data_IF_530088327530
#
_entry.id   IF_530088327530
#
_cell.length_a   1.000
_cell.length_b   1.000
_cell.length_c   1.000
_cell.angle_alpha   90.00
_cell.angle_beta   90.00
_cell.angle_gamma   90.00
#
_symmetry.space_group_name_H-M   'P 1'
#
loop_
_entity.id
_entity.type
_entity.pdbx_description
1 polymer ?
#
# COMPACT_ATOMS: atom_id res chain seq x y z
N UNK A 1 -19.64 7.10 14.07
CA UNK A 1 -20.34 6.29 13.26
C UNK A 1 -19.32 5.61 13.07
N UNK A 2 -20.05 3.86 13.29
CA UNK A 2 -19.35 2.54 13.20
C UNK A 2 -18.70 2.69 11.95
N UNK A 3 -17.47 2.78 11.99
CA UNK A 3 -16.54 2.41 10.70
C UNK A 3 -16.61 0.96 10.81
N UNK A 4 -17.44 0.28 9.94
CA UNK A 4 -17.31 -1.03 9.69
C UNK A 4 -16.26 -1.51 9.27
N UNK A 5 -14.78 -1.93 9.30
CA UNK A 5 -13.64 -2.29 8.71
C UNK A 5 -13.81 -3.25 8.22
N UNK A 6 -13.75 -3.34 6.63
CA UNK A 6 -13.91 -5.05 6.22
C UNK A 6 -13.17 -6.04 6.86
N UNK A 7 -13.11 -7.27 6.87
CA UNK A 7 -12.51 -8.51 7.11
C UNK A 7 -12.08 -9.21 6.27
N UNK A 8 -10.68 -9.47 6.12
CA UNK A 8 -10.32 -10.23 5.32
C UNK A 8 -10.99 -11.02 4.34
N UNK A 9 -12.08 -12.05 4.50
CA UNK A 9 -13.26 -12.43 3.82
C UNK A 9 -14.27 -12.09 3.50
N UNK A 10 -14.42 -10.72 4.22
CA UNK A 10 -15.05 -9.12 3.24
C UNK A 10 -14.66 -8.84 2.02
N UNK A 11 -13.39 -8.62 2.46
CA UNK A 11 -12.54 -8.02 1.41
C UNK A 11 -12.18 -9.67 -0.11
N UNK A 12 -11.98 -10.43 0.46
CA UNK A 12 -11.79 -11.51 -0.44
C UNK A 12 -13.26 -11.45 -1.12
N UNK A 13 -14.26 -11.49 -0.99
CA UNK A 13 -15.76 -11.81 -1.60
C UNK A 13 -15.52 -10.71 -2.20
N UNK A 14 -15.25 -9.41 -1.87
CA UNK A 14 -15.26 -8.14 -2.94
C UNK A 14 -14.46 -8.02 -4.19
N UNK A 15 -13.30 -8.84 -3.81
CA UNK A 15 -12.53 -8.87 -4.86
C UNK A 15 -13.02 -10.20 -6.15
N UNK A 16 -13.56 -11.14 -5.71
CA UNK A 16 -13.58 -12.54 -6.35
C UNK A 16 -15.06 -12.08 -7.40
N UNK A 17 -16.16 -11.35 -6.59
CA UNK A 17 -16.89 -10.71 -7.75
C UNK A 17 -16.40 -10.01 -8.21
N UNK A 18 -15.56 -8.80 -8.74
CA UNK A 18 -15.32 -8.05 -9.56
C UNK A 18 -13.75 -9.09 -10.54
N UNK A 19 -13.15 -10.05 -9.97
CA UNK A 19 -12.75 -11.07 -10.89
C UNK A 19 -13.61 -11.80 -12.13
N UNK A 20 -14.57 -12.30 -11.08
CA UNK A 20 -15.68 -13.20 -11.95
C UNK A 20 -16.12 -12.30 -12.97
N UNK A 21 -16.79 -11.00 -12.59
CA UNK A 21 -17.50 -9.88 -13.66
C UNK A 21 -16.49 -10.00 -14.77
N UNK A 22 -15.20 -10.12 -14.72
CA UNK A 22 -14.59 -9.67 -15.60
C UNK A 22 -14.35 -10.95 -16.45
N UNK A 23 -14.56 -12.24 -16.38
CA UNK A 23 -14.26 -13.69 -16.68
C UNK A 23 -13.01 -13.61 -16.49
N UNK A 24 -12.51 -13.85 -15.15
CA UNK A 24 -10.86 -13.97 -15.34
C UNK A 24 -10.35 -15.03 -14.60
N UNK A 25 -10.16 -16.18 -14.76
CA UNK A 25 -9.17 -17.05 -13.60
C UNK A 25 -8.33 -16.64 -13.24
N UNK A 26 -8.27 -15.56 -12.15
CA UNK A 26 -6.81 -15.33 -11.20
C UNK A 26 -6.56 -15.99 -9.78
N UNK A 27 -5.60 -16.39 -9.41
CA UNK A 27 -5.41 -16.47 -7.93
C UNK A 27 -5.36 -15.26 -7.26
N UNK A 28 -5.84 -15.23 -6.39
CA UNK A 28 -6.08 -14.01 -5.33
C UNK A 28 -5.56 -14.34 -3.86
N UNK A 29 -4.99 -13.41 -3.33
CA UNK A 29 -4.86 -13.41 -1.62
C UNK A 29 -5.00 -12.09 -1.02
N UNK A 30 -5.39 -12.35 0.18
CA UNK A 30 -5.50 -10.69 1.34
C UNK A 30 -4.78 -11.07 2.25
N UNK A 31 -4.05 -10.07 2.65
CA UNK A 31 -3.51 -10.42 3.71
C UNK A 31 -3.46 -9.08 4.77
N UNK A 32 -4.20 -8.76 5.86
CA UNK A 32 -4.91 -7.84 6.48
C UNK A 32 -4.25 -8.03 8.29
N UNK A 33 -4.40 -7.40 8.68
CA UNK A 33 -4.64 -7.55 10.02
C UNK A 33 -5.99 -6.76 10.37
N UNK A 34 -6.49 -7.41 11.30
CA UNK A 34 -8.20 -7.03 11.36
C UNK A 34 -8.42 -6.49 13.23
N UNK A 35 -7.10 -6.99 13.73
CA UNK A 35 -6.90 -6.85 15.31
C UNK A 35 -6.26 -5.35 15.82
N UNK A 36 -5.49 -4.63 14.80
CA UNK A 36 -4.35 -3.79 15.03
C UNK A 36 -4.88 -2.62 15.18
N UNK A 37 -5.58 -2.03 14.02
CA UNK A 37 -6.46 -0.67 13.17
C UNK A 37 -7.62 -0.20 13.86
N UNK A 38 -7.61 -0.06 15.37
CA UNK A 38 -9.35 1.03 15.49
C UNK A 38 -8.48 2.45 15.41
N UNK A 39 -8.86 3.00 14.79
CA UNK A 39 -8.58 4.61 14.51
C UNK A 39 -6.71 5.00 14.54
N UNK A 40 -5.97 5.03 13.43
CA UNK A 40 -5.04 5.42 13.09
C UNK A 40 -3.91 5.16 13.47
N UNK A 41 -3.56 3.38 13.18
CA UNK A 41 -2.39 3.20 13.01
C UNK A 41 -1.24 3.24 12.10
N UNK A 42 -0.46 2.26 11.88
CA UNK A 42 0.63 2.02 10.84
C UNK A 42 -0.12 1.16 9.76
N UNK A 43 0.38 1.57 8.39
CA UNK A 43 -0.53 0.71 7.69
C UNK A 43 0.87 0.72 6.60
N UNK A 44 1.25 -0.74 6.14
CA UNK A 44 2.16 -1.68 5.57
C UNK A 44 1.34 -1.50 3.97
N UNK A 45 2.21 -1.09 2.98
CA UNK A 45 1.27 -1.11 1.90
C UNK A 45 2.20 -2.07 1.00
N UNK A 46 1.94 -3.49 0.54
CA UNK A 46 2.54 -4.16 -0.54
C UNK A 46 1.90 -4.07 -1.91
N UNK A 47 2.51 -4.65 -3.11
CA UNK A 47 2.14 -4.52 -4.36
C UNK A 47 0.94 -5.31 -5.11
N UNK A 48 1.51 -7.04 -4.20
CA UNK A 48 0.72 -8.04 -4.92
C UNK A 48 1.29 -9.49 -4.07
N UNK A 49 0.71 -10.36 -3.93
CA UNK A 49 0.84 -11.24 -2.86
C UNK A 49 1.75 -12.09 -3.76
N UNK A 50 2.76 -12.17 -3.01
CA UNK A 50 3.67 -13.51 -3.91
C UNK A 50 3.19 -14.52 -3.77
N UNK A 51 4.02 -15.46 -5.06
CA UNK A 51 3.86 -16.64 -5.61
C UNK A 51 5.32 -17.52 -5.42
N UNK A 52 5.62 -17.59 -3.96
CA UNK A 52 6.54 -18.21 -3.69
C UNK A 52 6.81 -19.57 -3.82
N UNK A 53 5.56 -20.18 -3.77
CA UNK A 53 5.35 -21.61 -3.84
C UNK A 53 4.82 -22.22 -5.11
N UNK A 54 4.94 -23.48 -5.68
CA UNK A 54 4.27 -23.71 -7.00
C UNK A 54 2.70 -23.65 -7.03
N UNK A 55 2.45 -22.68 -7.75
CA UNK A 55 1.31 -21.56 -8.49
C UNK A 55 -0.11 -23.08 -8.55
N UNK A 56 0.47 -23.95 -8.73
CA UNK A 56 -0.58 -25.37 -9.23
C UNK A 56 -0.98 -25.73 -7.61
N UNK A 57 -0.33 -25.55 -7.14
CA UNK A 57 -0.50 -26.25 -5.49
C UNK A 57 -1.26 -24.90 -4.94
N UNK A 58 -1.74 -23.71 -5.01
CA UNK A 58 -2.06 -22.68 -4.46
C UNK A 58 -3.48 -22.47 -4.11
N UNK A 59 -4.68 -22.07 -3.79
CA UNK A 59 -5.46 -22.21 -3.45
C UNK A 59 -6.22 -21.29 -4.23
N UNK A 60 -7.34 -21.28 -4.95
CA UNK A 60 -7.39 -20.04 -5.97
C UNK A 60 -7.82 -18.38 -5.11
N UNK A 61 -7.98 -18.87 -3.78
CA UNK A 61 -8.29 -17.52 -2.99
C UNK A 61 -7.87 -18.26 -1.38
N UNK A 62 -7.11 -17.19 -0.76
CA UNK A 62 -6.89 -16.96 0.72
C UNK A 62 -6.60 -15.91 1.46
N UNK A 63 -7.03 -15.61 2.50
CA UNK A 63 -7.06 -14.90 3.79
C UNK A 63 -5.90 -15.30 4.15
N UNK A 64 -4.90 -14.02 4.90
CA UNK A 64 -3.98 -14.26 6.06
C UNK A 64 -4.19 -13.15 6.74
N UNK A 65 -3.42 -13.32 8.12
CA UNK A 65 -3.17 -12.30 9.02
C UNK A 65 -2.00 -11.85 8.86
N UNK A 66 -1.50 -10.76 9.25
CA UNK A 66 -0.13 -9.98 8.43
C UNK A 66 0.86 -10.77 10.01
N UNK A 67 0.19 -10.70 11.17
CA UNK A 67 1.39 -11.04 12.53
C UNK A 67 0.54 -13.09 12.48
N UNK A 68 0.74 -13.44 11.28
CA UNK A 68 1.15 -15.31 11.13
C UNK A 68 1.54 -14.98 9.67
N UNK A 69 2.57 -14.10 9.70
CA UNK A 69 3.09 -14.14 8.23
C UNK A 69 4.83 -14.10 8.42
N UNK A 70 5.52 -14.81 7.95
CA UNK A 70 5.10 -16.16 7.36
C UNK A 70 4.65 -17.41 8.27
N UNK A 71 3.97 -18.06 7.69
CA UNK A 71 3.40 -19.26 8.85
C UNK A 71 4.14 -19.81 9.57
N UNK A 72 4.51 -19.76 10.44
CA UNK A 72 4.99 -20.57 11.86
C UNK A 72 5.86 -21.57 11.77
N UNK A 73 4.79 -22.36 10.89
CA UNK A 73 5.53 -23.85 10.84
C UNK A 73 6.77 -23.26 9.52
N UNK A 74 6.80 -22.86 9.31
CA UNK A 74 7.90 -22.29 7.95
C UNK A 74 9.99 -21.80 8.37
N UNK A 75 10.66 -23.21 8.91
CA UNK A 75 11.52 -22.99 9.25
C UNK A 75 12.58 -21.92 8.32
N UNK A 76 11.54 -21.71 7.27
CA UNK A 76 12.60 -21.20 6.34
C UNK A 76 12.50 -19.57 6.95
N UNK A 77 13.64 -18.74 6.95
CA UNK A 77 14.20 -17.86 6.77
C UNK A 77 13.42 -16.79 5.56
N UNK A 78 12.40 -15.95 5.75
CA UNK A 78 11.41 -15.36 5.02
C UNK A 78 11.96 -13.90 4.59
N UNK A 79 12.60 -13.71 3.17
CA UNK A 79 12.93 -12.57 3.22
C UNK A 79 12.18 -11.16 2.55
N UNK A 80 10.65 -11.53 2.90
CA UNK A 80 10.01 -10.23 2.89
C UNK A 80 9.64 -9.80 4.02
N UNK A 81 8.95 -10.93 4.76
CA UNK A 81 8.61 -10.91 6.05
C UNK A 81 9.30 -10.14 7.06
N UNK A 82 10.31 -11.48 7.90
CA UNK A 82 11.07 -10.92 8.52
C UNK A 82 11.97 -9.81 8.51
N UNK A 83 11.86 -8.64 7.49
CA UNK A 83 12.68 -7.51 7.60
C UNK A 83 11.66 -6.35 7.73
N UNK A 84 10.46 -6.89 7.51
CA UNK A 84 8.87 -5.78 7.91
C UNK A 84 8.92 -6.07 9.17
N UNK A 85 8.54 -7.12 9.64
CA UNK A 85 8.52 -7.42 11.24
C UNK A 85 9.95 -6.68 12.46
N UNK A 86 10.79 -6.74 12.20
CA UNK A 86 11.87 -6.46 12.34
C UNK A 86 12.35 -4.91 12.60
N UNK A 87 11.54 -4.42 11.07
CA UNK A 87 11.51 -3.17 10.85
C UNK A 87 10.73 -2.46 12.14
N UNK A 88 9.24 -2.96 12.03
CA UNK A 88 7.87 -2.64 12.77
C UNK A 88 8.76 -2.47 14.71
N UNK A 89 9.45 -4.03 15.13
CA UNK A 89 9.46 -4.20 16.24
C UNK A 89 8.64 -4.05 17.24
N UNK A 90 8.45 -2.69 18.30
CA UNK A 90 7.10 -2.68 19.13
C UNK A 90 6.14 -2.18 18.52
N UNK A 91 6.18 -1.69 17.59
CA UNK A 91 4.71 -0.95 16.66
C UNK A 91 4.27 -2.09 15.84
N UNK A 92 4.77 -3.36 15.69
CA UNK A 92 4.28 -4.66 14.81
C UNK A 92 2.96 -4.51 15.21
N UNK A 93 2.37 -5.11 16.43
CA UNK A 93 1.18 -5.36 16.95
C UNK A 93 -0.10 -4.12 16.46
N UNK A 94 0.49 -2.93 16.39
CA UNK A 94 0.08 -1.72 15.69
C UNK A 94 0.20 -2.03 14.42
N UNK A 95 0.30 -2.69 13.31
CA UNK A 95 0.67 -2.02 12.09
C UNK A 95 -0.62 -3.58 11.00
N UNK A 96 -1.06 -3.07 10.09
CA UNK A 96 -1.83 -3.40 9.29
C UNK A 96 -1.19 -3.42 8.34
N UNK A 97 -1.72 -4.71 7.09
CA UNK A 97 -0.82 -4.78 5.80
C UNK A 97 -1.79 -4.84 5.26
N UNK A 98 -1.64 -4.19 3.86
CA UNK A 98 -2.69 -4.69 2.75
C UNK A 98 -1.91 -4.32 1.26
N UNK A 99 -1.68 -5.57 0.33
CA UNK A 99 -1.48 -5.20 -1.23
C UNK A 99 -2.40 -3.82 -1.87
N UNK A 100 -1.66 -3.66 -2.93
CA UNK A 100 -2.59 -2.80 -3.41
C UNK A 100 -3.27 -3.47 -4.59
N UNK A 101 -2.98 -5.08 -5.18
CA UNK A 101 -3.68 -5.92 -5.68
C UNK A 101 -3.49 -7.62 -4.87
N UNK A 102 -5.00 -7.40 -5.42
CA UNK A 102 -5.07 -8.98 -4.18
C UNK A 102 -4.54 -10.28 -5.18
N UNK A 103 -4.04 -9.84 -6.38
CA UNK A 103 -3.33 -10.64 -7.54
C UNK A 103 -2.57 -11.66 -7.35
N UNK A 104 -2.39 -12.41 -7.20
CA UNK A 104 -1.15 -13.62 -6.97
C UNK A 104 -0.42 -13.93 -8.26
N UNK A 105 0.84 -12.79 -8.27
CA UNK A 105 2.17 -13.03 -9.31
C UNK A 105 3.38 -13.54 -8.48
N UNK A 106 4.35 -13.82 -8.93
CA UNK A 106 5.76 -13.80 -9.22
C UNK A 106 6.51 -12.74 -9.50
N UNK A 107 5.85 -12.14 -10.17
CA UNK A 107 6.61 -10.44 -10.02
C UNK A 107 5.79 -9.00 -9.76
N UNK A 108 6.50 -8.54 -9.20
CA UNK A 108 5.34 -7.09 -9.62
C UNK A 108 5.34 -6.14 -10.82
N UNK A 109 5.93 -6.26 -11.77
CA UNK A 109 6.41 -6.20 -13.54
C UNK A 109 4.84 -6.70 -13.90
N UNK A 110 4.45 -7.43 -13.38
CA UNK A 110 3.13 -7.96 -14.13
C UNK A 110 1.94 -7.04 -13.40
N UNK A 111 1.59 -7.14 -12.33
CA UNK A 111 0.75 -5.57 -11.86
C UNK A 111 0.97 -4.11 -12.85
N UNK A 112 2.44 -3.94 -13.20
CA UNK A 112 2.43 -2.99 -14.01
C UNK A 112 2.05 -3.21 -14.95
N UNK A 113 2.57 -4.12 -15.90
CA UNK A 113 1.81 -4.38 -17.25
C UNK A 113 0.54 -4.72 -17.32
N UNK A 114 -0.25 -5.02 -16.52
CA UNK A 114 -1.66 -5.22 -16.40
C UNK A 114 -2.27 -3.73 -16.75
N UNK A 115 -1.68 -2.84 -15.63
CA UNK A 115 -2.37 -1.30 -15.22
C UNK A 115 -1.96 -0.44 -16.38
N UNK A 116 -1.01 -1.31 -17.47
CA UNK A 116 -0.63 -0.25 -18.80
C UNK A 116 -2.02 -0.84 -20.43
N UNK A 117 -1.93 -2.44 -20.25
CA UNK A 117 -2.81 -3.06 -21.35
C UNK A 117 -4.18 -2.59 -21.08
N UNK A 118 -4.58 -1.83 -21.81
CA UNK A 118 -6.42 -1.15 -22.32
C UNK A 118 -7.50 -2.16 -21.74
N UNK A 119 -6.99 -3.38 -21.74
CA UNK A 119 -8.54 -4.52 -21.54
C UNK A 119 -8.24 -4.85 -20.17
N UNK A 120 -6.80 -4.64 -19.44
CA UNK A 120 -7.15 -4.98 -18.31
C UNK A 120 -7.32 -3.88 -17.44
N UNK A 121 -7.07 -2.52 -17.94
CA UNK A 121 -7.22 -1.25 -17.02
C UNK A 121 -8.57 -1.64 -15.73
N UNK A 122 -9.99 -1.98 -16.92
CA UNK A 122 -10.85 -1.44 -15.88
C UNK A 122 -10.95 -2.59 -14.93
N UNK A 123 -10.22 -3.52 -15.00
CA UNK A 123 -10.64 -4.77 -14.23
C UNK A 123 -8.96 -4.19 -12.41
N UNK A 124 -8.22 -3.51 -13.22
CA UNK A 124 -7.02 -3.35 -12.20
C UNK A 124 -7.65 -2.19 -11.71
N UNK A 125 -8.52 -1.12 -12.03
CA UNK A 125 -9.20 -0.39 -11.55
C UNK A 125 -9.99 -0.61 -10.47
N UNK A 126 -10.81 -1.26 -10.72
CA UNK A 126 -12.00 -1.91 -9.96
C UNK A 126 -11.58 -2.84 -8.57
N UNK A 127 -10.31 -3.67 -8.89
CA UNK A 127 -9.53 -3.99 -7.55
C UNK A 127 -9.18 -3.05 -6.95
N UNK A 128 -8.48 -2.18 -7.37
CA UNK A 128 -7.74 -0.89 -6.83
C UNK A 128 -8.80 -0.21 -5.73
N UNK A 129 -9.84 0.08 -6.35
CA UNK A 129 -10.79 0.68 -5.70
C UNK A 129 -11.73 0.40 -4.57
N UNK A 130 -11.32 -1.64 -4.32
CA UNK A 130 -11.85 -2.14 -2.99
C UNK A 130 -10.49 -1.77 -2.40
N UNK A 131 -9.53 -1.93 -2.48
CA UNK A 131 -8.07 -1.51 -1.70
C UNK A 131 -8.51 -0.34 -1.04
N UNK A 132 -8.87 0.80 -1.96
CA UNK A 132 -8.77 2.40 -1.80
C UNK A 132 -9.95 2.22 -0.45
N UNK A 133 -11.10 2.40 -0.97
CA UNK A 133 -12.18 2.06 0.42
C UNK A 133 -11.55 1.67 1.52
N UNK A 134 -10.56 0.08 1.50
CA UNK A 134 -10.43 -0.43 2.75
C UNK A 134 -9.67 0.62 3.47
N UNK A 135 -8.50 0.76 2.58
CA UNK A 135 -7.73 2.10 3.33
C UNK A 135 -8.38 3.23 3.39
N UNK A 136 -8.94 3.73 2.82
CA UNK A 136 -9.98 4.96 3.39
C UNK A 136 -10.50 4.48 5.34
N UNK A 137 -11.19 3.45 4.91
CA UNK A 137 -12.01 2.91 6.49
C UNK A 137 -11.26 2.48 7.47
N UNK A 138 -9.87 2.66 7.51
CA UNK A 138 -8.70 2.12 8.44
C UNK A 138 -8.06 3.59 8.74
N UNK A 139 -8.26 4.46 8.06
CA UNK A 139 -7.64 5.52 8.85
C UNK A 139 -6.26 5.60 9.25
N UNK A 140 -5.33 5.11 8.79
CA UNK A 140 -3.63 5.20 9.16
C UNK A 140 -3.33 6.48 9.28
N UNK A 141 -2.83 6.72 10.03
CA UNK A 141 -1.74 8.13 10.60
C UNK A 141 -0.72 7.98 9.58
N UNK A 142 -0.04 6.60 9.53
CA UNK A 142 1.21 6.75 8.75
C UNK A 142 0.86 4.99 7.94
N UNK A 143 1.72 5.53 6.59
CA UNK A 143 1.27 4.63 5.57
C UNK A 143 3.31 4.59 5.19
N UNK A 144 3.87 3.11 5.14
CA UNK A 144 5.07 2.70 4.59
C UNK A 144 4.72 1.55 3.64
N UNK A 145 5.28 2.63 2.36
CA UNK A 145 5.49 0.93 1.22
C UNK A 145 6.53 0.49 1.23
N UNK A 146 6.01 -0.55 1.20
CA UNK A 146 6.96 -2.35 1.03
C UNK A 146 7.76 -2.14 0.05
N UNK A 147 7.25 -1.60 -1.36
CA UNK A 147 8.07 -1.34 -2.37
C UNK A 147 7.63 0.17 -2.81
N UNK A 148 8.60 0.16 -3.77
CA UNK A 148 8.83 1.47 -4.46
C UNK A 148 8.21 1.80 -5.80
N UNK A 149 6.55 1.01 -5.86
CA UNK A 149 6.21 1.26 -6.90
C UNK A 149 4.59 2.32 -6.62
N UNK A 150 4.52 3.63 -6.80
CA UNK A 150 3.59 4.55 -6.18
C UNK A 150 2.73 4.84 -7.23
N UNK A 151 2.59 4.63 -8.22
CA UNK A 151 1.84 4.68 -9.52
C UNK A 151 0.39 4.70 -9.28
N UNK A 152 -0.61 3.64 -8.75
CA UNK A 152 -1.43 3.18 -8.29
C UNK A 152 -2.13 4.91 -7.62
N UNK A 153 -0.94 5.05 -6.29
CA UNK A 153 -1.66 6.22 -5.53
C UNK A 153 -1.87 7.36 -6.29
N UNK A 154 -1.89 7.85 -7.52
CA UNK A 154 -2.11 9.03 -8.25
C UNK A 154 -0.52 9.82 -8.16
N UNK A 155 0.62 9.36 -8.11
CA UNK A 155 1.64 10.62 -8.37
C UNK A 155 2.43 10.84 -9.63
N UNK A 156 1.99 10.00 -10.75
CA UNK A 156 2.25 10.00 -11.71
C UNK A 156 1.23 10.48 -12.92
N UNK A 157 0.86 12.10 -12.37
CA UNK A 157 0.16 12.76 -13.14
C UNK A 157 1.44 13.66 -14.23
N UNK A 158 1.10 13.46 -15.27
CA UNK A 158 1.48 14.05 -16.65
C UNK A 158 0.29 15.51 -16.74
N UNK A 159 0.96 16.50 -16.70
CA UNK A 159 -0.03 18.03 -16.81
C UNK A 159 0.15 18.13 -18.49
N UNK A 160 -0.84 17.63 -18.86
CA UNK A 160 -1.33 18.14 -20.32
C UNK A 160 -1.67 19.45 -20.26
N UNK A 161 -1.17 20.51 -20.19
CA UNK A 161 -1.67 21.38 -20.95
C UNK A 161 -2.18 21.85 -21.96
N UNK A 162 -3.63 21.93 -22.16
CA UNK A 162 -4.37 21.99 -23.49
C UNK A 162 -4.28 23.35 -23.85
N UNK A 163 -3.45 23.64 -24.87
CA UNK A 163 -3.29 24.86 -25.82
C UNK A 163 -3.96 25.64 -25.71
N UNK A 164 -5.65 25.58 -25.73
CA UNK A 164 -6.77 26.36 -25.67
C UNK A 164 -7.80 26.52 -24.31
N UNK A 165 -7.14 25.55 -22.71
CA UNK A 165 -7.83 25.91 -22.15
C UNK A 165 -6.82 26.05 -20.78
N UNK A 166 -7.39 26.79 -19.82
CA UNK A 166 -6.96 26.62 -18.57
C UNK A 166 -7.05 25.86 -17.77
N UNK A 167 -7.61 24.75 -18.21
CA UNK A 167 -7.71 23.03 -17.43
C UNK A 167 -6.66 22.09 -17.38
N UNK A 168 -6.16 21.68 -16.59
CA UNK A 168 -5.26 20.95 -16.18
C UNK A 168 -5.82 19.33 -16.16
N UNK A 169 -5.78 18.73 -17.30
CA UNK A 169 -6.32 17.21 -17.73
C UNK A 169 -4.87 16.41 -16.74
N UNK A 170 -5.18 15.33 -16.19
CA UNK A 170 -4.25 14.32 -15.47
C UNK A 170 -4.52 13.40 -16.48
N UNK A 171 -3.42 12.84 -16.55
CA UNK A 171 -3.55 11.40 -17.49
C UNK A 171 -3.53 10.10 -16.92
N UNK A 172 -4.59 9.04 -16.57
CA UNK A 172 -4.05 7.57 -15.87
C UNK A 172 -3.93 8.48 -14.23
N UNK A 173 -5.12 9.09 -13.58
CA UNK A 173 -5.29 9.07 -12.63
C UNK A 173 -5.75 8.26 -11.66
N UNK A 174 -5.22 6.88 -10.78
CA UNK A 174 -6.28 5.42 -9.84
C UNK A 174 -6.26 6.09 -9.05
N UNK A 175 -6.12 5.79 -7.62
CA UNK A 175 -6.56 6.35 -6.78
C UNK A 175 -6.89 8.15 -6.69
N UNK A 176 -6.04 8.66 -6.97
CA UNK A 176 -5.94 10.18 -7.06
C UNK A 176 -5.30 11.36 -5.77
N UNK A 177 -5.23 10.70 -4.82
CA UNK A 177 -3.99 10.93 -3.75
C UNK A 177 -3.41 12.08 -3.90
N UNK A 178 -3.23 13.83 -3.53
CA UNK A 178 -2.53 14.99 -3.66
C UNK A 178 -1.43 14.61 -2.58
N UNK A 179 -0.80 15.31 -2.49
CA UNK A 179 0.62 14.91 -1.59
C UNK A 179 1.26 16.15 -1.76
N UNK A 180 2.16 16.79 -0.21
CA UNK A 180 3.08 17.80 0.01
C UNK A 180 4.42 16.65 0.23
N UNK A 181 5.80 17.17 -0.24
CA UNK A 181 7.16 16.79 0.58
C UNK A 181 7.44 17.44 1.85
N UNK A 182 7.46 16.65 2.93
CA UNK A 182 7.53 17.19 4.40
C UNK A 182 9.11 16.87 4.42
N UNK A 183 9.80 17.62 5.20
CA UNK A 183 11.34 17.28 5.92
C UNK A 183 11.62 16.28 6.78
N UNK A 184 12.22 15.36 6.45
CA UNK A 184 12.38 14.31 6.77
C UNK A 184 12.86 14.35 8.38
N UNK A 185 12.24 13.29 9.50
CA UNK A 185 12.99 13.82 10.73
C UNK A 185 14.67 12.74 10.74
N UNK A 186 14.64 12.07 9.94
CA UNK A 186 15.17 10.36 9.86
C UNK A 186 16.99 11.38 9.40
N UNK A 187 17.74 10.95 9.74
CA UNK A 187 19.06 11.02 10.14
C UNK A 187 20.28 10.19 9.10
N UNK A 188 21.51 10.87 8.69
CA UNK A 188 22.32 10.16 7.80
C UNK A 188 21.85 10.03 6.63
N UNK A 189 22.70 8.56 5.89
CA UNK A 189 21.69 7.89 4.44
C UNK A 189 20.77 7.88 4.07
N UNK A 190 19.83 7.38 5.77
CA UNK A 190 18.12 7.33 5.86
C UNK A 190 17.46 8.78 5.19
N UNK A 191 17.96 9.86 5.66
CA UNK A 191 17.37 11.18 5.03
C UNK A 191 17.11 11.51 3.82
N UNK A 192 18.38 10.87 3.18
CA UNK A 192 17.79 11.17 1.85
C UNK A 192 17.28 10.19 0.89
N UNK A 193 17.67 8.53 1.48
CA UNK A 193 16.76 7.42 0.45
C UNK A 193 15.79 7.70 1.08
N UNK A 194 14.38 7.77 1.89
CA UNK A 194 13.57 8.13 2.74
C UNK A 194 12.98 9.19 2.30
N UNK A 195 11.46 9.22 1.60
CA UNK A 195 10.84 10.40 1.60
C UNK A 195 9.64 10.32 2.49
N UNK A 196 9.22 11.44 2.93
CA UNK A 196 8.05 11.58 3.63
C UNK A 196 7.04 12.49 3.01
N UNK A 197 5.81 12.28 3.05
CA UNK A 197 4.88 12.78 2.42
C UNK A 197 3.72 13.37 3.34
N UNK A 198 2.72 13.88 3.17
CA UNK A 198 1.76 14.48 3.76
C UNK A 198 0.65 14.25 2.43
N UNK A 199 -0.09 13.71 2.84
CA UNK A 199 -1.68 13.50 1.71
C UNK A 199 -2.18 14.74 2.22
N UNK A 200 -2.69 15.70 1.31
CA UNK A 200 -3.27 16.93 0.93
C UNK A 200 -4.60 17.17 0.27
N UNK A 201 -4.68 15.66 0.27
CA UNK A 201 -6.16 15.80 -0.87
C UNK A 201 -6.32 14.74 -1.48
N UNK A 202 -7.44 14.36 -2.48
CA UNK A 202 -7.68 13.92 -3.93
C UNK A 202 -7.80 14.14 -4.79
N UNK A 203 -8.04 13.71 -6.21
CA UNK A 203 -8.46 13.81 -7.29
C UNK A 203 -9.26 13.16 -7.58
N UNK A 204 -10.57 13.74 -8.06
CA UNK A 204 -11.87 12.94 -8.90
C UNK A 204 -10.94 11.64 -10.15
N UNK A 205 -11.66 10.57 -10.28
CA UNK A 205 -11.24 9.92 -11.14
C UNK A 205 -12.18 8.94 -11.28
N UNK A 206 -12.09 8.32 -12.41
CA UNK A 206 -13.39 6.98 -12.60
C UNK A 206 -12.71 6.11 -12.05
N UNK A 207 -11.43 5.84 -11.79
CA UNK A 207 -11.02 5.12 -10.58
C UNK A 207 -11.68 4.91 -8.96
N UNK A 208 -11.24 6.11 -8.60
CA UNK A 208 -11.77 6.28 -7.44
C UNK A 208 -12.96 6.71 -7.04
N UNK A 209 -14.24 6.42 -8.25
CA UNK A 209 -15.95 6.79 -8.41
C UNK A 209 -16.09 8.22 -8.34
N UNK A 210 -15.07 9.47 -8.52
CA UNK A 210 -14.88 10.62 -8.54
C UNK A 210 -14.94 11.13 -7.03
N UNK A 211 -14.42 10.45 -6.61
CA UNK A 211 -14.31 11.02 -4.74
C UNK A 211 -13.56 12.69 -4.77
N UNK A 212 -14.25 13.01 -3.71
CA UNK A 212 -13.66 14.42 -3.94
C UNK A 212 -13.14 14.60 -2.24
N UNK A 213 -13.53 14.11 -1.84
CA UNK A 213 -12.75 13.91 0.06
C UNK A 213 -12.43 12.59 0.08
N UNK A 214 -11.14 12.43 1.43
CA UNK A 214 -10.16 11.70 1.74
C UNK A 214 -10.52 11.22 2.93
N UNK A 215 -11.00 10.48 4.06
CA UNK A 215 -10.47 10.31 5.18
C UNK A 215 -8.83 10.43 5.65
N UNK A 216 -7.62 10.50 4.31
CA UNK A 216 -6.21 10.14 4.78
C UNK A 216 -5.91 11.66 4.51
N UNK A 217 -6.23 12.89 4.78
CA UNK A 217 -6.14 13.92 4.75
C UNK A 217 -4.86 14.06 6.07
N UNK A 218 -4.20 14.68 5.86
CA UNK A 218 -3.23 14.88 6.56
C UNK A 218 -2.25 13.41 7.43
N UNK A 219 -2.59 12.53 6.94
CA UNK A 219 -1.95 10.96 6.97
C UNK A 219 -0.67 11.24 6.16
N UNK A 220 0.68 10.72 7.09
CA UNK A 220 1.49 10.57 6.32
C UNK A 220 2.06 9.07 5.51
N UNK A 221 2.89 9.44 4.73
CA UNK A 221 3.59 8.41 3.91
C UNK A 221 4.88 8.47 3.76
N UNK A 222 5.65 7.10 3.91
CA UNK A 222 7.22 6.92 3.74
C UNK A 222 7.24 6.29 2.90
N UNK A 223 8.44 6.66 1.83
CA UNK A 223 8.61 6.28 0.76
C UNK A 223 10.06 6.09 0.67
N UNK A 224 10.54 4.67 0.06
CA UNK A 224 12.19 4.46 0.15
C UNK A 224 12.55 4.88 -1.65
N UNK A 225 13.40 6.00 -1.45
CA UNK A 225 13.79 6.89 -3.10
C UNK A 225 14.69 6.14 -3.55
N UNK A 226 13.90 4.82 -4.75
CA UNK A 226 14.70 3.57 -5.42
C UNK A 226 14.51 4.76 -7.02
N UNK A 227 15.53 4.24 -7.91
CA UNK A 227 15.16 4.28 -9.11
C UNK A 227 14.40 3.35 -9.86
N UNK A 228 13.58 3.66 -10.98
CA UNK A 228 12.67 2.72 -11.48
C UNK A 228 13.33 1.56 -11.80
N UNK A 229 14.93 1.19 -12.57
CA UNK A 229 15.45 0.34 -12.97
C UNK A 229 16.31 -0.41 -11.75
N UNK A 230 15.78 -0.33 -10.61
CA UNK A 230 16.61 -0.60 -9.38
C UNK A 230 15.52 -1.49 -8.60
N UNK A 231 14.26 -1.70 -8.59
CA UNK A 231 12.84 -2.05 -8.33
C UNK A 231 13.14 -3.61 -7.72
N UNK A 232 13.90 -4.20 -7.92
CA UNK A 232 14.26 -5.79 -7.41
C UNK A 232 15.35 -5.82 -6.60
N UNK A 233 16.27 -4.47 -6.28
CA UNK A 233 17.69 -4.41 -5.08
C UNK A 233 16.50 -4.24 -3.72
N UNK A 234 17.42 -5.44 -2.94
CA UNK A 234 16.95 -4.62 -1.48
C UNK A 234 17.37 -3.42 -1.55
N UNK A 235 16.81 -3.20 -0.29
CA UNK A 235 16.79 -1.55 0.36
C UNK A 235 18.64 -1.83 1.03
N UNK A 236 19.73 -1.00 0.96
CA UNK A 236 20.97 -0.88 1.73
C UNK A 236 20.82 -1.16 2.83
N UNK A 237 21.86 -1.92 3.83
CA UNK A 237 21.57 -2.12 4.97
C UNK A 237 21.77 -0.99 5.63
N UNK A 238 22.55 -0.09 5.17
CA UNK A 238 22.69 1.31 6.08
C UNK A 238 21.65 2.48 5.77
N UNK A 239 20.78 1.98 5.21
CA UNK A 239 19.34 2.45 4.50
C UNK A 239 18.23 2.04 4.88
N UNK A 240 18.25 0.84 5.67
CA UNK A 240 17.18 0.30 6.02
C UNK A 240 16.49 0.83 7.18
N UNK A 241 15.06 0.54 7.50
CA UNK A 241 14.63 1.36 8.91
C UNK A 241 14.66 0.52 9.80
N UNK A 242 14.86 0.80 10.66
CA UNK A 242 14.72 0.32 12.65
C UNK A 242 13.51 0.59 12.97
N UNK A 243 13.26 -0.15 14.08
CA UNK A 243 12.61 0.48 15.24
C UNK A 243 12.11 1.36 15.69
N UNK A 244 14.03 2.17 16.01
CA UNK A 244 14.24 3.51 16.41
C UNK A 244 14.22 4.91 15.39
N UNK A 245 14.02 4.30 14.11
CA UNK A 245 13.50 5.39 13.09
C UNK A 245 11.79 5.44 12.84
N UNK A 246 11.34 4.42 12.83
CA UNK A 246 10.44 4.38 13.04
C UNK A 246 9.20 4.97 14.04
N UNK A 247 10.23 5.06 15.33
CA UNK A 247 9.16 5.55 16.60
C UNK A 247 10.34 7.23 16.26
N UNK A 248 11.14 7.38 15.91
CA UNK A 248 11.49 8.90 15.54
C UNK A 248 10.32 8.98 14.50
N UNK A 249 9.69 8.94 13.62
CA UNK A 249 8.62 9.15 12.40
C UNK A 249 7.66 9.17 13.46
N UNK A 250 7.39 8.42 14.14
CA UNK A 250 5.72 8.09 14.73
C UNK A 250 5.99 9.53 15.99
N UNK A 251 6.71 9.72 16.55
CA UNK A 251 6.68 10.40 17.98
C UNK A 251 6.94 11.99 16.96
N UNK A 252 7.50 12.47 16.05
CA UNK A 252 7.77 13.37 15.06
C UNK A 252 6.31 13.96 14.64
N UNK A 253 5.29 12.66 14.25
CA UNK A 253 4.08 13.14 13.72
C UNK A 253 3.28 13.41 14.95
N UNK A 254 3.63 12.82 15.47
CA UNK A 254 2.73 13.43 16.64
C UNK A 254 3.19 12.19 18.52
N UNK A 255 3.42 13.19 18.77
CA UNK A 255 4.18 12.84 20.61
C UNK A 255 3.12 11.84 21.18
N UNK A 256 1.94 12.31 21.49
CA UNK A 256 0.82 11.60 22.06
C UNK A 256 -0.05 10.47 21.36
N UNK A 257 0.30 10.15 20.15
CA UNK A 257 -0.12 9.16 19.27
C UNK A 257 1.05 8.21 19.27
N UNK A 258 2.26 8.55 19.34
CA UNK A 258 3.32 7.91 19.93
C UNK A 258 3.61 6.96 21.26
N UNK A 259 2.52 7.36 21.92
CA UNK A 259 2.69 6.88 23.55
C UNK A 259 1.32 6.00 23.37
N UNK A 260 0.06 6.53 22.57
CA UNK A 260 -1.21 5.17 22.84
C UNK A 260 -0.30 4.09 21.83
N UNK A 261 0.49 3.86 21.42
CA UNK A 261 0.59 2.65 20.48
C UNK A 261 1.59 2.10 20.99
N UNK A 262 1.98 2.27 22.35
CA UNK A 262 3.23 1.58 23.36
C UNK A 262 2.53 1.12 24.52
#
# INVERSE_FOLDING_TARGET
MDNNVLSGEQLLDSYEEIINEFNKDFKFAVITNNQAISDGGILLVGMNPSNRIDIQKIPKRQSFDYLDCPPKDSNIKDDFWDPKHKMMGEYDDHCAYIDLFPLRDGSQKTMVNYMRQEEMRPLMGALLRITQDYIESLHPRLIIFANTFTAPWGFRMKEKICEDSTEIKYDNVWMGYTKENIVSPLAGSKKGAWKIYRITGIIPSDVNRKRETTNLQNSFFLQYRQHYNQVHQPVPEDKELTPADIRTIVEWIDPEWAKELL
#
